data_IF_410808864649
#
_entry.id   IF_410808864649
#
_cell.length_a   1.000
_cell.length_b   1.000
_cell.length_c   1.000
_cell.angle_alpha   90.00
_cell.angle_beta   90.00
_cell.angle_gamma   90.00
#
_symmetry.space_group_name_H-M   'P 1'
#
loop_
_entity.id
_entity.type
_entity.pdbx_description
1 polymer ?
#
# COMPACT_ATOMS: atom_id res chain seq x y z
N UNK A 1 -23.98 -10.83 18.08
CA UNK A 1 -22.60 -10.38 16.86
C UNK A 1 -23.49 -9.31 16.53
N UNK A 2 -22.63 -8.82 16.17
CA UNK A 2 -23.06 -6.82 15.14
C UNK A 2 -23.60 -7.81 13.60
N UNK A 3 -24.50 -6.92 13.65
CA UNK A 3 -25.28 -7.30 12.06
C UNK A 3 -24.77 -7.12 10.61
N UNK A 4 -23.36 -6.08 11.33
CA UNK A 4 -22.31 -5.79 9.57
C UNK A 4 -23.54 -4.83 9.07
N UNK A 5 -23.84 -3.82 9.23
CA UNK A 5 -24.85 -2.79 8.89
C UNK A 5 -23.74 -1.75 9.02
N UNK A 6 -24.05 -0.71 7.83
CA UNK A 6 -23.21 0.20 7.71
C UNK A 6 -23.58 0.99 7.61
N UNK A 7 -23.18 2.92 8.18
CA UNK A 7 -23.76 3.84 7.91
C UNK A 7 -22.90 4.71 6.82
N UNK A 8 -23.02 5.56 5.96
CA UNK A 8 -22.34 6.51 4.97
C UNK A 8 -22.29 7.49 5.56
N UNK A 9 -21.19 8.15 6.12
CA UNK A 9 -20.86 9.40 6.62
C UNK A 9 -20.41 10.18 5.29
N UNK A 10 -20.40 11.92 5.06
CA UNK A 10 -19.60 12.72 4.30
C UNK A 10 -18.79 13.66 5.30
N UNK A 11 -17.21 13.03 5.00
CA UNK A 11 -16.28 13.98 6.24
C UNK A 11 -15.38 14.39 4.97
N UNK A 12 -14.19 15.33 5.49
CA UNK A 12 -12.75 15.97 5.26
C UNK A 12 -12.01 14.43 5.60
N UNK A 13 -11.30 14.40 4.51
CA UNK A 13 -10.28 13.03 4.54
C UNK A 13 -9.37 13.84 5.74
N UNK A 14 -9.44 14.64 6.26
CA UNK A 14 -8.26 15.33 7.49
C UNK A 14 -9.77 15.68 8.60
N UNK A 15 -10.62 14.79 8.82
CA UNK A 15 -11.34 14.44 9.94
C UNK A 15 -10.81 13.61 11.11
N UNK A 16 -11.11 13.95 12.28
CA UNK A 16 -10.51 13.31 13.73
C UNK A 16 -11.89 11.93 13.23
N UNK A 17 -11.38 11.07 14.36
CA UNK A 17 -11.94 10.20 15.03
C UNK A 17 -13.44 10.45 15.49
N UNK A 18 -12.62 11.97 16.53
CA UNK A 18 -14.27 12.43 17.01
C UNK A 18 -14.93 13.06 16.14
N UNK A 19 -14.58 14.01 15.28
CA UNK A 19 -15.29 14.25 13.78
C UNK A 19 -16.46 13.23 13.27
N UNK A 20 -15.24 12.15 13.00
CA UNK A 20 -16.44 11.10 12.28
C UNK A 20 -17.04 10.16 13.16
N UNK A 21 -16.93 10.19 14.55
CA UNK A 21 -17.75 9.57 15.04
C UNK A 21 -19.08 10.29 15.69
N UNK A 22 -18.58 11.84 15.94
CA UNK A 22 -20.20 12.71 15.78
C UNK A 22 -21.14 12.57 14.77
N UNK A 23 -20.44 12.41 12.97
CA UNK A 23 -21.35 12.42 11.88
C UNK A 23 -21.82 11.24 12.06
N UNK A 24 -21.18 9.79 12.68
CA UNK A 24 -22.16 8.48 12.93
C UNK A 24 -23.22 8.38 13.93
N UNK A 25 -22.70 8.88 15.07
CA UNK A 25 -24.04 9.50 15.84
C UNK A 25 -24.90 9.81 15.33
N UNK A 26 -24.98 11.25 14.72
CA UNK A 26 -26.05 12.23 14.17
C UNK A 26 -26.88 11.18 13.46
N UNK A 27 -26.10 9.86 12.25
CA UNK A 27 -26.59 10.05 11.27
C UNK A 27 -27.62 8.36 12.19
N UNK A 28 -26.96 7.59 12.94
CA UNK A 28 -27.78 6.85 13.96
C UNK A 28 -28.86 7.63 14.79
N UNK A 29 -28.92 9.05 15.53
CA UNK A 29 -29.85 8.91 15.89
C UNK A 29 -31.13 9.70 15.38
N UNK A 30 -31.11 9.87 13.42
CA UNK A 30 -32.22 9.86 12.49
C UNK A 30 -33.06 8.36 12.74
N UNK A 31 -32.07 7.51 12.88
CA UNK A 31 -32.40 6.45 13.00
C UNK A 31 -33.74 6.10 13.66
N UNK A 32 -33.27 5.76 14.66
CA UNK A 32 -33.71 4.98 16.26
C UNK A 32 -34.84 6.41 17.12
N UNK A 33 -35.94 5.65 17.23
CA UNK A 33 -36.75 6.68 18.29
C UNK A 33 -35.68 7.06 19.95
N UNK A 34 -36.08 8.36 20.38
CA UNK A 34 -35.17 8.47 21.53
C UNK A 34 -35.76 7.93 22.98
N UNK A 35 -34.56 7.03 23.49
CA UNK A 35 -34.62 6.21 24.24
C UNK A 35 -33.13 5.61 24.79
N UNK A 36 -32.96 6.29 25.94
CA UNK A 36 -32.33 6.28 26.74
C UNK A 36 -30.40 6.75 26.12
N UNK A 37 -29.98 7.01 27.60
CA UNK A 37 -28.23 7.51 27.14
C UNK A 37 -27.61 6.12 26.21
N UNK A 38 -27.52 6.66 24.93
CA UNK A 38 -26.48 5.29 24.31
C UNK A 38 -25.35 5.61 25.33
N UNK A 39 -24.35 4.67 25.05
CA UNK A 39 -22.68 4.36 25.39
C UNK A 39 -21.96 5.38 24.13
N UNK A 40 -20.72 6.17 24.89
CA UNK A 40 -20.51 6.68 23.70
C UNK A 40 -19.65 5.92 22.98
N UNK A 41 -19.95 5.92 21.72
CA UNK A 41 -19.48 5.21 20.50
C UNK A 41 -17.90 5.32 20.50
N UNK A 42 -16.77 3.77 20.41
CA UNK A 42 -15.58 3.87 19.88
C UNK A 42 -15.24 3.89 18.22
N UNK A 43 -14.77 4.16 17.71
CA UNK A 43 -13.89 3.54 15.97
C UNK A 43 -13.09 2.57 16.30
N UNK A 44 -13.09 1.68 15.99
CA UNK A 44 -12.07 0.49 15.73
C UNK A 44 -11.80 0.51 14.19
N UNK A 45 -10.62 0.43 13.62
CA UNK A 45 -9.94 0.44 12.59
C UNK A 45 -9.92 -1.63 12.80
N UNK A 46 -10.11 -2.46 11.72
CA UNK A 46 -10.41 -4.26 11.78
C UNK A 46 -9.62 -4.58 10.49
N UNK A 47 -8.58 -4.94 10.71
CA UNK A 47 -8.22 -6.19 9.13
C UNK A 47 -8.56 -7.26 9.32
N UNK A 48 -8.47 -7.67 7.95
CA UNK A 48 -8.90 -8.93 7.27
C UNK A 48 -7.95 -10.24 8.31
N UNK A 49 -7.37 -9.79 8.97
CA UNK A 49 -6.76 -11.14 9.82
C UNK A 49 -7.92 -10.99 11.39
N UNK A 50 -8.67 -10.16 11.53
CA UNK A 50 -9.36 -9.82 12.80
C UNK A 50 -8.61 -8.99 13.68
N UNK A 51 -7.77 -8.31 13.19
CA UNK A 51 -6.67 -7.31 14.40
C UNK A 51 -7.61 -6.34 14.51
N UNK A 52 -7.59 -5.89 16.03
CA UNK A 52 -8.55 -5.17 15.97
C UNK A 52 -7.43 -3.44 16.23
N UNK A 53 -7.39 -2.54 16.09
CA UNK A 53 -6.86 -1.53 16.24
C UNK A 53 -7.94 -0.53 17.18
N UNK A 54 -7.90 -0.02 18.32
CA UNK A 54 -8.95 1.34 18.74
C UNK A 54 -8.28 2.85 18.70
N UNK A 55 -9.24 3.36 17.83
CA UNK A 55 -7.99 4.66 17.34
C UNK A 55 -8.90 5.77 18.44
N UNK A 56 -7.91 6.57 18.62
CA UNK A 56 -7.26 8.14 19.51
C UNK A 56 -8.60 8.86 18.86
N UNK A 57 -9.76 9.70 19.92
CA UNK A 57 -10.42 10.79 19.61
C UNK A 57 -9.52 11.61 18.64
N UNK A 58 -8.11 11.89 19.17
CA UNK A 58 -7.74 13.12 18.57
C UNK A 58 -6.60 12.37 17.21
N UNK A 59 -6.43 11.25 16.76
CA UNK A 59 -6.22 10.77 15.61
C UNK A 59 -6.81 11.55 14.05
N UNK A 60 -6.48 11.69 13.57
CA UNK A 60 -6.71 11.89 11.95
C UNK A 60 -6.20 11.39 10.82
N UNK A 61 -7.04 11.90 9.47
CA UNK A 61 -7.04 11.16 8.48
C UNK A 61 -6.74 9.39 8.33
N UNK A 62 -7.33 8.99 9.29
CA UNK A 62 -7.76 7.22 9.56
C UNK A 62 -8.25 6.86 8.61
N UNK A 63 -9.16 7.28 7.04
CA UNK A 63 -9.05 6.64 6.08
C UNK A 63 -8.39 6.38 4.95
N UNK A 64 -6.60 7.28 5.03
CA UNK A 64 -5.91 6.63 4.26
C UNK A 64 -4.83 6.11 4.96
N UNK A 65 -4.78 5.84 6.05
CA UNK A 65 -3.68 5.01 6.89
C UNK A 65 -4.75 3.58 7.04
N UNK A 66 -5.73 3.04 6.67
CA UNK A 66 -6.28 1.69 7.12
C UNK A 66 -5.23 0.68 5.56
N UNK A 67 -5.34 -0.33 6.42
CA UNK A 67 -4.94 -1.43 5.20
C UNK A 67 -5.81 -2.04 4.35
N UNK A 68 -5.17 -2.80 3.63
CA UNK A 68 -6.02 -3.03 2.19
C UNK A 68 -7.37 -3.05 2.17
N UNK A 69 -7.67 -4.47 3.18
CA UNK A 69 -9.11 -5.32 3.26
C UNK A 69 -9.05 -4.52 4.56
N UNK A 70 -8.89 -3.36 5.16
CA UNK A 70 -9.24 -3.06 6.56
C UNK A 70 -10.07 -2.13 6.55
N UNK A 71 -10.93 -2.48 7.46
CA UNK A 71 -12.58 -1.70 7.81
C UNK A 71 -12.57 -1.07 9.15
N UNK A 72 -13.49 0.20 9.14
CA UNK A 72 -13.93 1.29 10.01
C UNK A 72 -15.37 0.70 10.78
N UNK A 73 -14.75 0.46 12.04
CA UNK A 73 -16.55 0.31 12.93
C UNK A 73 -16.45 0.66 13.99
N UNK A 74 -17.54 1.57 13.99
CA UNK A 74 -18.23 2.44 15.15
C UNK A 74 -19.32 1.61 15.79
N UNK A 75 -18.73 1.19 17.29
CA UNK A 75 -19.41 0.53 18.02
C UNK A 75 -19.28 1.13 19.56
N UNK A 76 -20.38 -0.01 20.72
CA UNK A 76 -20.23 0.42 21.97
C UNK A 76 -18.61 -0.37 22.76
N UNK A 77 -18.02 -0.07 24.24
CA UNK A 77 -17.18 -0.35 24.26
C UNK A 77 -17.47 -1.91 24.15
N UNK A 78 -18.46 -1.74 25.06
CA UNK A 78 -18.74 -3.48 25.71
C UNK A 78 -19.12 -4.80 24.28
N UNK A 79 -19.44 -3.93 23.15
CA UNK A 79 -19.15 -4.89 22.26
C UNK A 79 -17.90 -4.80 21.03
N UNK A 80 -17.26 -4.26 21.45
CA UNK A 80 -15.57 -4.17 20.66
C UNK A 80 -14.70 -5.58 20.56
N UNK A 81 -14.94 -6.46 21.85
CA UNK A 81 -14.41 -7.93 21.63
C UNK A 81 -15.35 -8.94 20.83
N UNK A 82 -16.50 -8.15 20.92
CA UNK A 82 -17.57 -8.93 20.01
C UNK A 82 -17.42 -8.69 18.36
N UNK A 83 -16.82 -7.91 17.69
CA UNK A 83 -16.76 -7.63 16.65
C UNK A 83 -15.60 -8.57 15.90
N UNK A 84 -16.09 -8.72 14.74
CA UNK A 84 -15.47 -9.86 13.53
C UNK A 84 -15.49 -8.97 12.38
N UNK A 85 -14.38 -9.71 11.78
CA UNK A 85 -14.43 -9.21 9.84
C UNK A 85 -15.96 -9.26 9.72
N UNK A 86 -15.96 -8.60 8.50
CA UNK A 86 -16.81 -8.32 7.23
C UNK A 86 -16.24 -9.89 6.78
N UNK A 87 -17.80 -10.51 6.67
CA UNK A 87 -18.06 -11.92 5.73
C UNK A 87 -16.83 -11.72 4.73
N UNK A 88 -16.08 -12.14 4.22
CA UNK A 88 -15.07 -12.63 3.01
C UNK A 88 -15.71 -11.37 2.00
N UNK A 89 -15.76 -10.53 1.37
CA UNK A 89 -15.74 -9.58 0.56
C UNK A 89 -15.03 -10.34 -0.28
N UNK A 90 -13.99 -10.82 -0.54
CA UNK A 90 -13.35 -11.77 -1.71
C UNK A 90 -13.05 -13.39 -1.45
N UNK A 91 -14.48 -13.17 -1.85
CA UNK A 91 -14.92 -14.53 -3.00
C UNK A 91 -14.22 -14.45 -4.10
N UNK A 92 -12.38 -14.56 -3.53
CA UNK A 92 -11.76 -15.12 -4.96
C UNK A 92 -12.04 -16.59 -5.66
N UNK A 93 -12.85 -16.58 -6.43
CA UNK A 93 -13.55 -17.42 -6.91
C UNK A 93 -12.01 -18.21 -7.71
N UNK A 94 -12.16 -19.83 -7.62
CA UNK A 94 -11.31 -20.05 -8.30
C UNK A 94 -11.27 -20.12 -9.91
N UNK A 95 -10.58 -19.35 -10.79
CA UNK A 95 -9.94 -19.22 -12.18
C UNK A 95 -9.26 -18.44 -12.47
N UNK A 96 -8.98 -18.45 -13.94
CA UNK A 96 -7.92 -17.35 -15.10
C UNK A 96 -8.56 -16.00 -15.28
N UNK A 97 -8.01 -15.44 -13.94
CA UNK A 97 -7.89 -13.71 -13.74
C UNK A 97 -7.31 -13.54 -15.12
N UNK A 98 -7.58 -12.09 -15.11
CA UNK A 98 -6.74 -11.21 -16.38
C UNK A 98 -5.20 -11.29 -16.46
N UNK A 99 -4.68 -11.58 -15.30
CA UNK A 99 -3.05 -11.50 -15.33
C UNK A 99 -2.63 -13.40 -16.16
N UNK A 100 -3.56 -14.12 -16.36
CA UNK A 100 -3.26 -15.43 -16.80
C UNK A 100 -3.52 -15.13 -18.56
N UNK A 101 -4.67 -14.05 -18.86
CA UNK A 101 -4.34 -13.77 -20.42
C UNK A 101 -3.78 -12.25 -20.91
N UNK A 102 -3.68 -11.65 -20.15
CA UNK A 102 -2.93 -9.97 -20.75
C UNK A 102 -1.60 -10.41 -20.79
N UNK A 103 -0.55 -9.73 -21.90
CA UNK A 103 0.43 -9.84 -21.96
C UNK A 103 1.18 -9.23 -20.69
N UNK A 104 2.49 -9.78 -20.70
CA UNK A 104 3.58 -9.31 -19.78
C UNK A 104 3.53 -7.74 -19.82
N UNK A 105 3.74 -7.46 -20.91
CA UNK A 105 4.13 -6.34 -21.60
C UNK A 105 3.03 -5.04 -21.20
N UNK A 106 1.89 -5.04 -21.22
CA UNK A 106 0.47 -4.08 -20.98
C UNK A 106 0.54 -4.58 -19.84
N UNK A 107 0.61 -5.30 -18.65
CA UNK A 107 0.62 -5.54 -17.26
C UNK A 107 1.13 -4.21 -16.94
N UNK A 108 2.84 -4.52 -17.37
CA UNK A 108 3.63 -3.85 -17.11
C UNK A 108 3.61 -2.10 -17.38
N UNK A 109 3.05 -2.40 -18.29
CA UNK A 109 3.24 -0.66 -19.15
C UNK A 109 1.75 0.22 -18.02
N UNK A 110 0.81 -0.67 -17.66
CA UNK A 110 -0.44 -0.39 -17.00
C UNK A 110 -0.18 0.15 -15.26
N UNK A 111 0.58 -0.53 -14.99
CA UNK A 111 1.41 -0.74 -13.70
C UNK A 111 2.17 0.58 -13.35
N UNK A 112 2.93 0.92 -14.25
CA UNK A 112 4.02 1.94 -14.67
C UNK A 112 3.21 2.84 -14.65
N UNK A 113 2.47 3.24 -15.34
CA UNK A 113 1.46 4.46 -15.38
C UNK A 113 0.85 4.54 -14.75
N UNK A 114 0.35 3.68 -13.85
CA UNK A 114 -1.03 4.12 -13.02
C UNK A 114 -0.16 4.09 -11.58
N UNK A 115 1.34 3.78 -10.95
CA UNK A 115 1.76 4.25 -10.51
C UNK A 115 2.58 5.65 -10.61
N UNK A 116 2.76 5.70 -11.59
CA UNK A 116 3.24 7.03 -12.13
C UNK A 116 2.15 8.04 -11.86
N UNK A 117 1.06 8.22 -12.16
CA UNK A 117 -0.29 8.92 -11.85
C UNK A 117 -0.07 9.00 -10.38
N UNK A 118 -0.04 7.99 -9.37
CA UNK A 118 0.00 8.07 -7.61
C UNK A 118 1.16 8.80 -7.44
N UNK A 119 2.44 8.34 -7.64
CA UNK A 119 3.71 9.28 -8.09
C UNK A 119 3.34 10.71 -7.71
N UNK A 120 2.58 11.14 -9.42
CA UNK A 120 2.79 12.16 -9.10
C UNK A 120 2.11 13.19 -8.37
N UNK A 121 0.79 12.65 -7.73
CA UNK A 121 -0.06 13.29 -6.69
C UNK A 121 0.52 13.68 -5.45
N UNK A 122 1.57 12.51 -5.17
CA UNK A 122 2.42 12.93 -4.12
C UNK A 122 3.55 14.64 -3.67
N UNK A 123 2.80 15.30 -3.30
CA UNK A 123 3.38 16.49 -2.78
C UNK A 123 4.60 16.44 -1.84
N UNK A 124 5.87 16.92 -2.51
CA UNK A 124 7.27 16.63 -1.90
C UNK A 124 7.75 17.04 -0.34
N UNK A 125 6.45 17.55 0.34
CA UNK A 125 6.48 18.02 1.59
C UNK A 125 5.88 16.73 2.04
N UNK A 126 4.80 16.06 1.21
CA UNK A 126 3.99 14.54 2.15
C UNK A 126 5.61 13.95 2.78
N UNK A 127 6.66 13.54 1.94
CA UNK A 127 7.31 12.60 2.24
C UNK A 127 8.60 13.72 3.61
N UNK A 128 8.58 14.98 3.73
CA UNK A 128 8.94 15.33 5.08
C UNK A 128 7.75 15.44 6.37
N UNK A 129 6.78 15.82 6.08
CA UNK A 129 5.70 15.68 7.03
C UNK A 129 5.40 14.15 7.16
N UNK A 130 5.07 13.08 6.55
CA UNK A 130 5.91 11.62 6.93
C UNK A 130 6.78 11.04 7.65
N UNK A 131 8.20 11.97 7.20
CA UNK A 131 9.09 12.27 8.16
C UNK A 131 8.68 12.39 9.82
N UNK A 132 8.45 13.95 10.03
CA UNK A 132 8.43 14.84 10.95
C UNK A 132 7.32 15.19 11.74
N UNK A 133 6.42 14.21 12.00
CA UNK A 133 4.99 13.90 12.46
C UNK A 133 4.85 14.54 13.40
N UNK A 134 5.99 14.73 14.55
CA UNK A 134 6.07 15.45 15.76
C UNK A 134 6.49 17.07 15.94
N UNK A 135 7.07 17.42 14.95
CA UNK A 135 7.17 18.84 15.15
C UNK A 135 6.50 20.62 14.43
N UNK A 136 4.87 20.18 14.51
CA UNK A 136 3.60 21.07 14.61
C UNK A 136 3.18 21.07 13.17
N UNK A 137 1.71 20.68 12.69
CA UNK A 137 1.39 20.91 11.70
C UNK A 137 1.10 19.74 10.63
N UNK A 138 0.10 19.00 11.17
CA UNK A 138 0.11 17.21 10.07
C UNK A 138 -0.85 17.91 9.13
N UNK A 139 -0.28 18.29 7.49
CA UNK A 139 -0.48 17.97 6.66
C UNK A 139 -0.87 17.18 6.14
N UNK A 140 -1.74 17.09 5.16
CA UNK A 140 -2.36 15.34 5.14
C UNK A 140 -1.32 15.19 3.94
N UNK A 141 -0.56 13.19 4.32
CA UNK A 141 -0.16 13.00 3.81
C UNK A 141 -0.79 11.57 3.18
N UNK A 142 -2.23 12.08 2.64
CA UNK A 142 -2.89 10.87 2.30
C UNK A 142 -2.42 10.48 0.75
N UNK A 143 -1.79 11.55 0.13
CA UNK A 143 -1.21 11.05 -1.17
C UNK A 143 -0.26 9.75 -1.24
N UNK A 144 0.78 10.02 -0.62
CA UNK A 144 1.75 9.15 0.27
C UNK A 144 1.48 7.70 0.66
N UNK A 145 0.42 8.10 1.84
CA UNK A 145 0.10 6.83 1.89
C UNK A 145 -1.08 5.99 0.85
N UNK A 146 -1.90 6.08 0.34
CA UNK A 146 -2.10 6.11 -0.90
C UNK A 146 -0.97 4.86 -1.22
N UNK A 147 0.06 5.64 -1.97
CA UNK A 147 0.79 5.30 -2.71
C UNK A 147 2.14 3.78 -2.11
N UNK A 148 2.16 4.39 -1.22
CA UNK A 148 2.74 2.66 -0.01
C UNK A 148 1.38 1.95 0.62
N UNK A 149 0.17 2.07 0.24
CA UNK A 149 -0.65 1.24 -0.03
C UNK A 149 -0.91 0.55 -0.81
N UNK A 150 -0.61 0.90 -2.40
CA UNK A 150 -0.43 0.56 -3.16
C UNK A 150 1.06 -0.65 -3.33
N UNK A 151 1.86 -0.20 -3.07
CA UNK A 151 2.91 -0.92 -3.11
C UNK A 151 2.93 -2.30 -2.47
N UNK A 152 2.28 -2.05 -1.30
CA UNK A 152 1.46 -3.48 -0.48
C UNK A 152 0.91 -4.05 -1.25
N UNK A 153 -0.36 -3.57 -1.97
CA UNK A 153 -1.45 -4.20 -2.96
C UNK A 153 -0.87 -5.13 -3.58
N UNK A 154 -0.51 -4.30 -4.62
CA UNK A 154 0.73 -5.33 -5.49
C UNK A 154 1.78 -6.55 -5.07
N UNK A 155 2.27 -6.35 -4.16
CA UNK A 155 2.72 -7.41 -3.32
C UNK A 155 2.16 -8.26 -2.78
N UNK A 156 1.08 -7.75 -2.49
CA UNK A 156 0.10 -8.80 -1.73
C UNK A 156 -0.77 -9.93 -3.28
N UNK A 157 -0.88 -8.56 -4.19
CA UNK A 157 -2.01 -9.60 -5.67
C UNK A 157 -0.76 -10.26 -6.07
N UNK A 158 0.51 -10.23 -5.86
CA UNK A 158 1.08 -11.72 -6.79
C UNK A 158 1.21 -13.02 -6.11
N UNK A 159 1.44 -12.79 -4.23
CA UNK A 159 0.78 -13.58 -3.81
C UNK A 159 -0.56 -14.10 -3.78
N UNK A 160 -1.34 -13.63 -4.22
CA UNK A 160 -2.80 -13.88 -4.14
C UNK A 160 -2.92 -14.86 -5.34
N UNK A 161 -2.55 -14.20 -6.65
CA UNK A 161 -2.41 -14.90 -8.04
C UNK A 161 -1.82 -16.23 -7.91
N UNK A 162 -0.41 -16.18 -7.10
CA UNK A 162 0.37 -17.68 -6.87
C UNK A 162 -0.62 -18.39 -6.19
N UNK A 163 -0.95 -18.06 -5.20
CA UNK A 163 -1.40 -18.84 -4.24
C UNK A 163 -2.89 -19.59 -4.51
N UNK A 164 -3.95 -18.98 -5.51
CA UNK A 164 -4.69 -19.38 -6.24
C UNK A 164 -4.60 -20.09 -7.07
N UNK A 165 -3.47 -20.24 -7.98
CA UNK A 165 -3.55 -20.88 -9.14
C UNK A 165 -2.97 -22.71 -8.40
N UNK A 166 -3.94 -23.47 -8.57
CA UNK A 166 -3.33 -24.85 -8.29
C UNK A 166 -3.17 -25.67 -9.20
N UNK A 167 -2.85 -25.56 -10.12
CA UNK A 167 -2.03 -26.02 -11.53
C UNK A 167 -0.68 -25.86 -10.92
N UNK A 168 0.10 -26.70 -10.60
CA UNK A 168 1.39 -26.49 -10.74
C UNK A 168 1.92 -25.94 -12.11
N UNK A 169 1.58 -26.51 -13.57
CA UNK A 169 2.01 -25.79 -14.63
C UNK A 169 1.55 -24.50 -15.16
N UNK A 170 0.46 -24.07 -14.87
CA UNK A 170 0.15 -22.64 -15.09
C UNK A 170 1.06 -21.68 -13.82
N UNK A 171 0.26 -22.48 -12.73
CA UNK A 171 1.46 -21.86 -11.58
C UNK A 171 3.34 -21.19 -11.63
N UNK A 172 3.60 -22.35 -12.54
CA UNK A 172 4.95 -22.02 -13.00
C UNK A 172 5.59 -21.08 -14.02
N UNK A 173 3.97 -21.01 -15.09
CA UNK A 173 4.34 -19.85 -16.25
C UNK A 173 3.46 -18.42 -15.33
N UNK A 174 3.27 -18.22 -14.63
CA UNK A 174 2.72 -17.25 -13.82
C UNK A 174 3.62 -16.49 -13.66
N UNK A 175 4.74 -17.72 -12.00
CA UNK A 175 5.97 -16.56 -11.66
C UNK A 175 6.63 -16.57 -12.76
N UNK A 176 6.72 -17.09 -14.23
CA UNK A 176 7.87 -16.14 -15.10
C UNK A 176 6.96 -15.23 -15.87
N UNK A 177 5.80 -14.92 -15.53
CA UNK A 177 5.13 -14.13 -16.00
C UNK A 177 5.60 -12.40 -15.10
N UNK A 178 5.31 -12.55 -14.11
CA UNK A 178 5.52 -11.77 -13.13
C UNK A 178 7.20 -11.37 -12.93
N UNK A 179 8.33 -12.37 -13.55
CA UNK A 179 9.25 -12.13 -13.14
C UNK A 179 9.67 -10.79 -14.50
N UNK A 180 8.84 -11.31 -15.80
CA UNK A 180 8.52 -10.57 -17.04
C UNK A 180 7.66 -9.15 -17.12
N UNK A 181 7.14 -8.94 -16.00
CA UNK A 181 6.19 -7.41 -15.81
C UNK A 181 7.16 -6.87 -15.01
N UNK A 182 8.21 -7.36 -13.93
CA UNK A 182 9.51 -6.52 -13.12
C UNK A 182 10.35 -6.48 -13.78
N UNK A 183 10.91 -7.23 -14.58
CA UNK A 183 11.77 -6.19 -15.50
C UNK A 183 11.55 -5.70 -16.40
N UNK A 184 10.10 -5.46 -17.07
CA UNK A 184 9.81 -4.51 -18.43
C UNK A 184 10.01 -2.86 -17.39
N UNK A 185 9.36 -3.19 -15.84
CA UNK A 185 9.24 -1.85 -15.39
C UNK A 185 9.86 -1.28 -14.53
N UNK A 186 11.25 -1.99 -15.06
CA UNK A 186 12.99 -1.92 -14.48
C UNK A 186 12.58 -2.25 -12.97
N UNK A 187 12.00 -2.98 -12.64
CA UNK A 187 12.32 -3.41 -10.94
C UNK A 187 12.06 -2.50 -9.77
N UNK A 188 12.40 -1.09 -10.29
CA UNK A 188 12.67 -0.31 -8.98
C UNK A 188 11.29 -0.17 -7.97
N UNK A 189 10.48 0.30 -8.91
CA UNK A 189 8.96 0.65 -8.06
C UNK A 189 8.47 -0.37 -7.70
N UNK A 190 8.97 -1.58 -7.72
CA UNK A 190 8.14 -2.85 -7.95
C UNK A 190 9.02 -4.30 -6.94
N UNK A 191 10.16 -3.43 -6.15
CA UNK A 191 10.89 -4.50 -5.29
C UNK A 191 10.37 -5.14 -4.37
N UNK A 192 9.60 -4.81 -3.96
CA UNK A 192 8.47 -5.53 -2.65
C UNK A 192 7.77 -6.42 -3.20
N UNK A 193 6.89 -6.72 -4.32
CA UNK A 193 7.02 -8.07 -5.13
C UNK A 193 7.80 -9.35 -4.68
N UNK A 194 8.97 -8.64 -5.20
CA UNK A 194 9.98 -9.60 -5.58
C UNK A 194 10.71 -10.25 -4.17
N UNK A 195 10.73 -9.84 -3.03
CA UNK A 195 11.03 -10.16 -1.79
C UNK A 195 9.83 -11.39 -0.57
N UNK A 196 8.87 -11.30 -1.36
CA UNK A 196 8.00 -12.78 -0.50
C UNK A 196 7.51 -13.63 -1.60
N UNK A 197 8.42 -14.12 -2.27
CA UNK A 197 8.38 -15.54 -3.53
C UNK A 197 8.71 -16.68 -2.10
N UNK A 198 8.05 -17.86 -3.10
CA UNK A 198 8.83 -18.90 -2.41
C UNK A 198 9.93 -19.22 -2.76
N UNK A 199 11.30 -19.66 -1.81
CA UNK A 199 12.54 -20.00 -2.77
C UNK A 199 12.59 -21.09 -3.52
N UNK A 200 12.12 -21.85 -4.42
CA UNK A 200 11.94 -22.70 -5.21
C UNK A 200 12.23 -22.40 -6.12
N UNK A 201 11.91 -20.70 -6.36
CA UNK A 201 11.96 -20.11 -8.07
C UNK A 201 13.29 -19.17 -7.70
N UNK A 202 13.91 -18.70 -6.59
CA UNK A 202 15.10 -17.81 -6.74
C UNK A 202 15.86 -17.97 -7.94
N UNK A 203 16.10 -18.73 -8.49
CA UNK A 203 16.92 -19.16 -9.53
C UNK A 203 17.05 -18.47 -10.89
N UNK A 204 15.23 -17.91 -10.83
CA UNK A 204 14.83 -17.36 -11.86
C UNK A 204 14.98 -16.01 -11.31
N UNK A 205 14.57 -15.32 -9.65
CA UNK A 205 14.59 -14.50 -9.88
C UNK A 205 16.16 -13.76 -8.94
N UNK A 206 17.40 -14.07 -9.24
CA UNK A 206 18.30 -14.18 -8.95
C UNK A 206 18.96 -12.43 -9.21
N UNK A 207 18.43 -12.20 -10.71
CA UNK A 207 19.14 -10.89 -11.14
C UNK A 207 18.17 -9.83 -10.44
N UNK A 208 16.88 -9.70 -9.95
CA UNK A 208 16.65 -8.91 -9.23
C UNK A 208 17.06 -8.69 -7.69
N UNK A 209 17.22 -10.13 -7.20
CA UNK A 209 17.40 -10.48 -5.75
C UNK A 209 18.69 -9.07 -5.30
N UNK A 210 19.29 -8.89 -6.43
CA UNK A 210 20.46 -8.29 -5.79
C UNK A 210 19.75 -6.36 -6.11
N UNK A 211 19.14 -6.32 -6.40
CA UNK A 211 18.46 -4.94 -6.66
C UNK A 211 17.90 -4.59 -4.79
N UNK A 212 17.32 -6.13 -4.63
CA UNK A 212 16.70 -5.95 -3.34
C UNK A 212 17.39 -6.19 -1.84
N UNK A 213 18.94 -6.55 -2.11
CA UNK A 213 20.07 -6.80 -1.13
C UNK A 213 20.43 -5.03 -0.17
N UNK A 214 20.04 -5.53 1.03
CA UNK A 214 19.75 -4.73 1.64
C UNK A 214 21.48 -4.30 1.92
N UNK A 215 22.25 -5.18 1.92
CA UNK A 215 23.99 -5.04 2.15
C UNK A 215 24.37 -3.89 1.60
N UNK A 216 25.44 -3.22 2.90
CA UNK A 216 26.19 -2.02 2.54
C UNK A 216 24.77 -0.92 2.08
N UNK A 217 23.81 -0.69 2.81
CA UNK A 217 22.61 0.28 3.01
C UNK A 217 22.31 0.12 1.45
N UNK A 218 22.06 -0.91 0.79
CA UNK A 218 20.95 -0.79 0.05
C UNK A 218 22.19 -0.48 -1.43
N UNK A 219 23.15 -0.89 -1.53
CA UNK A 219 24.45 -0.48 -2.15
C UNK A 219 23.58 -1.04 -4.08
N UNK A 220 23.64 -1.80 -4.51
CA UNK A 220 23.60 -2.16 -5.67
C UNK A 220 22.14 -1.36 -6.33
N UNK A 221 20.80 -1.69 -5.61
CA UNK A 221 20.22 -0.44 -5.39
C UNK A 221 20.51 0.69 -6.04
N UNK A 222 21.07 1.50 -4.93
CA UNK A 222 21.66 2.86 -5.64
C UNK A 222 22.40 3.33 -6.37
N UNK A 223 23.50 2.52 -6.67
CA UNK A 223 24.33 2.14 -7.87
C UNK A 223 23.21 2.49 -9.25
N UNK A 224 22.06 1.99 -9.59
CA UNK A 224 21.58 1.53 -10.34
C UNK A 224 20.58 2.95 -10.58
N UNK A 225 19.84 3.04 -9.42
CA UNK A 225 19.44 4.09 -9.65
C UNK A 225 19.40 5.65 -9.66
N UNK A 226 21.07 5.98 -9.26
CA UNK A 226 22.36 6.93 -9.39
C UNK A 226 22.56 7.11 -11.28
N UNK A 227 22.14 6.01 -11.86
CA UNK A 227 22.42 6.01 -13.01
C UNK A 227 21.19 6.33 -13.76
N UNK A 228 20.11 6.17 -13.37
CA UNK A 228 19.13 6.55 -14.45
C UNK A 228 18.88 8.15 -14.54
N UNK A 229 18.20 8.24 -15.71
CA UNK A 229 17.62 9.47 -16.28
C UNK A 229 16.11 9.56 -15.85
N UNK A 230 15.35 10.57 -15.29
CA UNK A 230 14.27 11.26 -15.37
C UNK A 230 13.37 10.63 -16.95
N UNK A 231 12.30 10.55 -16.50
CA UNK A 231 11.34 10.09 -15.41
C UNK A 231 11.52 8.35 -14.85
N UNK A 232 11.59 8.38 -13.44
CA UNK A 232 11.70 7.52 -12.37
C UNK A 232 11.04 7.28 -11.63
N UNK A 233 9.97 5.96 -11.10
CA UNK A 233 9.88 5.83 -9.89
C UNK A 233 10.92 5.17 -8.47
N UNK A 234 10.81 5.83 -7.74
CA UNK A 234 12.11 5.07 -6.99
C UNK A 234 11.22 4.45 -6.16
N UNK A 235 12.03 3.50 -5.45
CA UNK A 235 11.81 2.39 -4.28
C UNK A 235 11.29 3.51 -2.70
N UNK A 236 10.22 3.71 -3.20
CA UNK A 236 10.00 4.96 -2.02
C UNK A 236 9.92 4.48 -0.32
N UNK A 237 9.67 3.10 0.39
CA UNK A 237 10.48 3.26 1.42
C UNK A 237 11.92 3.40 2.06
N UNK A 238 12.88 3.13 0.88
CA UNK A 238 14.00 3.16 0.84
C UNK A 238 14.24 5.10 0.97
N UNK A 239 13.31 6.31 0.63
CA UNK A 239 13.48 7.26 0.65
C UNK A 239 12.95 7.54 1.87
N UNK A 240 11.92 7.40 2.36
CA UNK A 240 11.53 7.53 3.69
C UNK A 240 12.06 6.64 4.82
N UNK A 241 13.01 5.57 4.58
CA UNK A 241 14.27 5.32 5.39
C UNK A 241 15.08 6.76 5.66
N UNK A 242 16.00 6.84 4.43
CA UNK A 242 16.84 8.03 4.21
C UNK A 242 16.71 9.05 5.48
N UNK A 243 15.51 9.22 4.98
CA UNK A 243 14.57 10.57 5.60
C UNK A 243 14.43 10.56 7.11
N UNK A 244 13.99 9.37 7.39
CA UNK A 244 13.71 9.02 8.91
C UNK A 244 15.27 8.77 9.57
N UNK A 245 16.20 8.01 9.03
CA UNK A 245 17.58 8.44 9.41
C UNK A 245 18.22 9.67 9.62
N UNK A 246 17.91 11.02 8.59
CA UNK A 246 18.29 12.24 8.48
C UNK A 246 17.55 12.68 9.83
N UNK A 247 16.85 12.65 9.89
CA UNK A 247 15.51 13.40 11.33
C UNK A 247 15.75 12.77 12.41
N UNK A 248 16.03 11.41 13.06
CA UNK A 248 16.61 10.84 14.11
C UNK A 248 17.90 11.01 14.46
N UNK A 249 18.66 11.48 13.44
CA UNK A 249 20.18 11.23 13.57
C UNK A 249 20.96 12.70 13.98
N UNK A 250 19.95 14.20 13.82
CA UNK A 250 20.23 15.22 14.16
C UNK A 250 19.35 15.79 14.58
N UNK A 251 19.29 16.84 15.59
CA UNK A 251 18.78 17.49 16.47
C UNK A 251 18.35 18.58 15.34
N UNK A 252 16.58 19.36 15.01
CA UNK A 252 16.66 20.39 14.13
C UNK A 252 17.12 21.85 15.15
N UNK A 253 16.85 21.90 16.38
CA UNK A 253 17.36 22.83 16.72
C UNK A 253 18.71 22.36 18.07
N UNK A 254 19.57 22.93 17.97
CA UNK A 254 21.32 23.01 18.19
C UNK A 254 21.17 24.35 19.23
N UNK A 255 21.48 24.45 20.61
CA UNK A 255 21.88 25.36 21.15
C UNK A 255 20.79 26.27 20.87
N UNK A 256 19.71 26.35 20.41
CA UNK A 256 18.56 27.27 20.43
C UNK A 256 18.26 28.02 19.27
N UNK A 257 19.01 27.47 18.07
CA UNK A 257 19.29 27.56 16.99
C UNK A 257 18.72 26.55 15.67
N UNK A 258 18.36 27.46 14.74
CA UNK A 258 17.72 26.22 13.92
C UNK A 258 18.94 25.35 13.31
N UNK A 259 19.20 24.32 12.96
CA UNK A 259 20.18 23.11 12.11
C UNK A 259 20.51 23.77 10.56
N UNK A 260 20.63 24.70 10.40
CA UNK A 260 20.17 24.89 8.75
C UNK A 260 21.23 23.63 7.79
N UNK A 261 22.63 23.51 8.67
CA UNK A 261 22.54 21.52 8.10
C UNK A 261 21.55 20.64 7.46
N UNK A 262 20.59 20.22 8.93
CA UNK A 262 20.00 19.08 8.95
C UNK A 262 19.09 19.62 7.82
N UNK A 263 18.33 20.85 7.61
CA UNK A 263 17.79 21.18 6.89
C UNK A 263 17.62 20.95 4.94
N UNK A 264 19.49 21.33 4.69
CA UNK A 264 19.81 21.77 3.83
C UNK A 264 20.13 19.80 3.29
N UNK A 265 20.22 18.81 4.13
CA UNK A 265 20.08 17.55 3.63
C UNK A 265 18.91 17.38 3.64
N UNK A 266 17.80 17.43 4.20
CA UNK A 266 16.30 17.25 3.63
C UNK A 266 16.10 17.88 2.50
N UNK A 267 16.53 18.96 2.55
CA UNK A 267 15.93 19.82 1.05
C UNK A 267 16.53 19.12 -0.16
N UNK A 268 17.62 18.49 -0.16
CA UNK A 268 18.63 17.10 -1.12
C UNK A 268 17.67 16.15 -1.43
N UNK A 269 17.02 15.41 -0.41
CA UNK A 269 16.26 14.72 -0.87
C UNK A 269 15.23 14.64 -0.99
N UNK A 270 14.60 15.96 -1.36
CA UNK A 270 13.49 16.56 -1.54
C UNK A 270 13.66 17.33 -2.86
N UNK A 271 15.09 17.55 -3.32
CA UNK A 271 14.96 17.92 -4.75
C UNK A 271 15.17 16.49 -5.46
N UNK A 272 15.59 15.77 -5.12
CA UNK A 272 16.04 14.16 -5.92
C UNK A 272 14.33 13.41 -5.90
N UNK A 273 13.88 13.59 -5.13
CA UNK A 273 12.16 13.35 -5.47
C UNK A 273 11.69 14.00 -6.82
N UNK A 274 12.15 15.57 -6.43
CA UNK A 274 11.64 16.23 -7.57
C UNK A 274 12.29 16.22 -9.00
N UNK A 275 13.63 15.43 -8.94
CA UNK A 275 14.29 14.74 -10.26
C UNK A 275 13.98 14.07 -10.62
N UNK A 276 13.69 13.29 -10.15
CA UNK A 276 12.41 11.58 -10.42
C UNK A 276 11.59 11.79 -11.49
N UNK A 277 10.86 13.27 -11.01
CA UNK A 277 9.67 13.62 -11.88
C UNK A 277 9.54 14.68 -13.24
N UNK A 278 11.16 15.14 -13.01
CA UNK A 278 11.31 16.13 -14.10
C UNK A 278 10.96 15.89 -15.52
N UNK A 279 10.50 15.12 -15.89
CA UNK A 279 10.35 14.82 -17.07
C UNK A 279 8.79 13.86 -17.33
N UNK A 280 8.15 13.98 -18.44
CA UNK A 280 6.92 12.98 -18.51
C UNK A 280 7.34 11.29 -18.73
N UNK A 281 6.68 10.58 -18.29
CA UNK A 281 6.31 9.15 -18.92
C UNK A 281 5.33 9.47 -19.68
N UNK A 282 6.53 8.81 -20.80
CA UNK A 282 6.06 8.39 -22.71
C UNK A 282 6.02 6.35 -22.61
N UNK A 283 4.76 6.14 -22.02
CA UNK A 283 4.58 4.65 -22.74
C UNK A 283 4.17 4.92 -23.96
N UNK A 284 4.45 3.87 -25.20
CA UNK A 284 3.94 3.72 -26.29
C UNK A 284 2.47 2.44 -25.84
N UNK A 285 1.24 2.98 -25.82
CA UNK A 285 0.05 2.47 -25.30
C UNK A 285 -1.37 2.47 -26.77
N UNK A 286 -1.32 1.72 -27.16
CA UNK A 286 -2.55 1.39 -28.46
C UNK A 286 -3.74 1.21 -27.60
N UNK A 287 -4.66 2.26 -28.03
CA UNK A 287 -6.18 2.04 -27.80
C UNK A 287 -6.88 0.96 -28.15
N UNK A 288 -7.05 -0.54 -27.33
CA UNK A 288 -7.84 -1.43 -27.88
C UNK A 288 -8.63 -2.08 -26.53
N UNK A 289 -9.99 -2.76 -26.87
CA UNK A 289 -10.59 -3.26 -25.48
C UNK A 289 -9.57 -4.20 -24.66
N UNK A 290 -8.87 -4.96 -25.45
CA UNK A 290 -8.00 -5.56 -24.27
C UNK A 290 -7.10 -4.78 -23.41
N UNK A 291 -6.49 -3.63 -24.06
CA UNK A 291 -5.91 -2.55 -22.97
C UNK A 291 -6.45 -1.97 -22.12
N UNK A 292 -8.01 -1.62 -21.92
CA UNK A 292 -8.83 -1.60 -21.60
C UNK A 292 -9.05 -2.27 -20.36
N UNK A 293 -9.26 -3.47 -20.21
CA UNK A 293 -9.77 -4.67 -19.91
C UNK A 293 -7.89 -5.12 -18.99
N UNK A 294 -7.27 -4.31 -19.59
CA UNK A 294 -6.21 -4.63 -18.31
C UNK A 294 -5.74 -3.82 -17.65
N UNK A 295 -6.28 -2.61 -18.43
CA UNK A 295 -5.88 -1.42 -17.51
C UNK A 295 -7.10 -1.01 -16.35
N UNK A 296 -8.38 -1.82 -16.34
CA UNK A 296 -9.40 -1.60 -15.18
C UNK A 296 -8.72 -2.88 -14.08
N UNK A 297 -8.23 -4.39 -14.60
CA UNK A 297 -7.69 -5.32 -13.71
C UNK A 297 -6.39 -4.80 -12.96
N UNK A 298 -5.56 -4.02 -13.26
CA UNK A 298 -4.07 -3.48 -12.39
C UNK A 298 -5.05 -2.52 -12.05
N UNK A 299 -5.86 -1.27 -12.33
CA UNK A 299 -6.36 -0.05 -10.87
C UNK A 299 -7.21 -1.54 -10.26
N UNK A 300 -7.60 -2.32 -10.00
CA UNK A 300 -8.78 -2.81 -8.95
C UNK A 300 -8.38 -4.33 -8.86
N UNK A 301 -7.18 -4.30 -8.13
CA UNK A 301 -6.71 -5.78 -8.14
C UNK A 301 -7.47 -6.31 -6.47
N UNK A 302 -8.12 -7.61 -6.76
CA UNK A 302 -8.72 -8.63 -5.58
C UNK A 302 -7.69 -8.82 -5.28
N UNK A 303 -7.26 -8.70 -3.55
CA UNK A 303 -6.11 -9.45 -2.98
C UNK A 303 -6.20 -9.79 -1.50
N UNK A 304 -5.58 -10.72 -1.30
CA UNK A 304 -5.59 -11.36 0.08
C UNK A 304 -4.22 -10.77 0.63
N UNK A 305 -5.06 -9.68 1.75
CA UNK A 305 -3.72 -9.21 2.18
C UNK A 305 -3.39 -9.85 4.01
N UNK A 306 -4.87 -10.98 4.07
CA UNK A 306 -4.22 -11.81 5.60
C UNK A 306 -3.69 -13.09 4.98
N UNK A 307 -2.24 -12.54 6.01
CA UNK A 307 -1.18 -13.52 6.34
C UNK A 307 -1.17 -14.78 6.96
N UNK A 308 -2.28 -14.79 7.36
CA UNK A 308 -2.34 -16.37 8.10
C UNK A 308 -3.04 -17.23 6.98
N UNK A 309 -4.13 -16.39 6.10
CA UNK A 309 -4.45 -17.22 5.06
C UNK A 309 -3.71 -17.46 3.56
N UNK A 310 -3.16 -16.42 3.40
CA UNK A 310 -1.60 -16.72 2.61
C UNK A 310 -1.09 -17.88 3.16
N UNK A 311 -0.35 -18.38 4.40
CA UNK A 311 0.34 -19.48 4.82
C UNK A 311 -0.37 -20.49 4.51
N UNK A 312 -1.75 -20.49 5.44
CA UNK A 312 -2.68 -22.06 5.00
C UNK A 312 -2.71 -22.59 3.33
N UNK A 313 -2.93 -21.63 2.33
CA UNK A 313 -3.46 -21.83 0.83
C UNK A 313 -1.70 -22.15 0.08
N UNK A 314 -0.67 -21.85 0.89
CA UNK A 314 0.47 -22.10 0.73
C UNK A 314 1.02 -23.73 1.12
N UNK A 315 0.44 -23.87 2.44
CA UNK A 315 0.60 -25.17 2.73
C UNK A 315 -0.21 -26.30 1.96
N UNK A 316 -1.64 -25.85 1.35
CA UNK A 316 -2.19 -26.90 1.15
C UNK A 316 -1.96 -27.46 -0.70
N UNK A 317 -0.99 -26.10 -0.67
CA UNK A 317 -1.04 -26.45 -2.22
C UNK A 317 0.62 -27.22 -2.32
N UNK A 318 1.36 -27.44 -1.30
CA UNK A 318 2.42 -28.03 -0.88
C UNK A 318 2.70 -29.88 -0.68
N UNK A 319 1.10 -30.06 -0.25
CA UNK A 319 0.66 -31.04 0.26
C UNK A 319 0.14 -32.08 -1.41
N UNK A 320 -0.24 -30.54 -1.87
CA UNK A 320 -0.77 -31.61 -3.07
C UNK A 320 -0.09 -31.57 -4.20
N UNK A 321 1.30 -31.35 -3.94
CA UNK A 321 2.48 -31.34 -5.28
C UNK A 321 3.29 -32.80 -4.73
N UNK A 322 2.87 -33.56 -3.41
CA UNK A 322 3.36 -34.63 -3.61
C UNK A 322 3.13 -35.99 -3.98
#
# INVERSE_FOLDING_TARGET
MPDHSYVTIRSRLSASVQDILGSVTEKLQYSEEPAGREEPLILVAMASSGEKVLLQPNEDCVFTTLGINSHLFACTRDSYEALVPLPEEIQVSPGDTEIHRAEPEDVANHLTAFHWEMFRCVHELEFVDYVFHGERGRRETANLELLLQRCSEVTHWVATEVLLCEALGKRAQLLKKFIKIAAISNGLSFLPMLQKLPGKFKNLFRKFENLTDPCRNHKSYREVISKMKPPVIPFVPLILKDLTFLHEGSKTLVDGLVNVEKLHSVAEKVRTIRKYRSRPLCLDMEASPHHLQTKAYVRQFQVIDNQNLLFELSYKLEANSQ
#
